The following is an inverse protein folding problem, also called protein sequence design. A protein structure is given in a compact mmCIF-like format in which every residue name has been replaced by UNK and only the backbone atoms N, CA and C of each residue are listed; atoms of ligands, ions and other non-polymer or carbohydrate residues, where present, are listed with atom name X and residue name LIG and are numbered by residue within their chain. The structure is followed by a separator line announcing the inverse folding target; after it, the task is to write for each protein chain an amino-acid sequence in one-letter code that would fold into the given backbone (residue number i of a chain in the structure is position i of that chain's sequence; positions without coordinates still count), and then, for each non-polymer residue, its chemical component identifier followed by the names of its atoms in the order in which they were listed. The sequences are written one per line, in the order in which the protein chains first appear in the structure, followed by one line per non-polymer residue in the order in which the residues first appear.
data_IF_097285325102
#
_entry.id   IF_097285325102
#
_cell.length_a   1.000
_cell.length_b   1.000
_cell.length_c   1.000
_cell.angle_alpha   90.00
_cell.angle_beta   90.00
_cell.angle_gamma   90.00
#
_symmetry.space_group_name_H-M   'P 1'
#
loop_
_entity.id
_entity.type
_entity.pdbx_description
1 polymer ?
#
# COMPACT_ATOMS: atom_id res chain seq x y z
N UNK A 1 9.55 -13.97 7.13
CA UNK A 1 8.25 -13.37 6.64
C UNK A 1 8.77 -11.53 5.76
N UNK A 2 8.75 -11.76 4.65
CA UNK A 2 9.16 -9.98 4.42
C UNK A 2 8.07 -9.20 4.44
N UNK A 3 8.29 -8.17 4.04
CA UNK A 3 7.34 -6.72 4.37
C UNK A 3 6.16 -6.80 2.99
N UNK A 4 7.17 -6.98 1.83
CA UNK A 4 6.31 -7.16 0.80
C UNK A 4 5.20 -8.17 0.55
N UNK A 5 5.33 -9.54 1.18
CA UNK A 5 4.68 -10.60 0.94
C UNK A 5 3.25 -10.16 1.85
N UNK A 6 3.55 -9.60 3.58
CA UNK A 6 2.20 -9.17 4.33
C UNK A 6 1.54 -7.99 3.04
N UNK A 7 2.13 -7.25 2.56
CA UNK A 7 1.49 -5.72 1.82
C UNK A 7 0.61 -6.82 0.34
N UNK A 8 1.01 -7.52 -0.26
CA UNK A 8 0.76 -8.30 -1.27
C UNK A 8 -0.99 -9.02 -0.88
N UNK A 9 -0.51 -10.06 0.14
CA UNK A 9 -1.90 -10.36 0.64
C UNK A 9 -2.54 -9.65 1.27
N UNK A 10 -2.67 -8.63 1.47
CA UNK A 10 -3.48 -7.53 2.47
C UNK A 10 -4.14 -7.01 1.13
N UNK A 11 -3.62 -6.72 0.11
CA UNK A 11 -3.91 -6.51 -1.23
C UNK A 11 -4.78 -7.56 -2.67
N UNK A 12 -4.55 -8.38 -2.16
CA UNK A 12 -5.20 -9.65 -2.61
C UNK A 12 -6.24 -9.55 -1.95
N UNK A 13 -6.18 -9.81 -0.59
CA UNK A 13 -7.58 -10.02 0.05
C UNK A 13 -8.74 -8.71 -0.14
N UNK A 14 -8.22 -7.82 -1.07
CA UNK A 14 -9.07 -6.42 -1.19
C UNK A 14 -9.16 -5.86 -0.32
N UNK A 15 -7.79 -5.19 0.81
CA UNK A 15 -7.45 -4.50 1.20
C UNK A 15 -6.80 -3.38 0.29
N UNK A 16 -7.61 -2.10 1.25
CA UNK A 16 -6.53 -1.04 1.23
C UNK A 16 -5.76 -0.31 2.12
N UNK A 17 -4.01 -0.64 1.29
CA UNK A 17 -3.02 0.15 2.47
C UNK A 17 -3.02 1.74 1.86
N UNK A 18 -2.75 2.15 3.22
CA UNK A 18 -2.20 3.34 3.24
C UNK A 18 -0.62 3.79 3.52
N UNK A 19 0.33 4.75 3.15
CA UNK A 19 1.69 5.02 3.47
C UNK A 19 1.75 4.94 5.37
N UNK A 20 0.22 4.87 5.79
CA UNK A 20 0.64 5.60 6.87
C UNK A 20 -0.07 3.80 7.77
N UNK A 21 -1.29 3.19 7.20
CA UNK A 21 -1.43 1.79 7.55
C UNK A 21 0.23 0.91 7.37
N UNK A 22 0.57 0.96 6.29
CA UNK A 22 1.85 0.28 6.16
C UNK A 22 3.02 0.38 7.40
N UNK A 23 3.08 1.83 7.65
CA UNK A 23 3.77 1.87 8.63
C UNK A 23 3.61 1.72 9.64
N UNK A 24 2.30 1.92 10.25
CA UNK A 24 2.10 1.12 11.62
C UNK A 24 1.85 -0.19 11.46
N UNK A 25 1.31 -0.72 10.56
CA UNK A 25 1.22 -2.53 10.66
C UNK A 25 2.38 -3.32 10.00
N UNK A 26 3.22 -2.63 9.34
CA UNK A 26 4.21 -3.35 8.61
C UNK A 26 5.44 -2.97 9.28
N UNK A 27 5.58 -1.85 9.81
CA UNK A 27 6.95 -0.84 9.99
C UNK A 27 7.46 -0.24 8.63
N UNK A 28 6.81 -0.18 7.60
CA UNK A 28 7.34 -0.06 6.42
C UNK A 28 7.25 1.59 5.75
N UNK A 29 8.43 2.54 6.25
CA UNK A 29 8.22 3.99 5.29
C UNK A 29 8.13 3.77 4.07
N UNK A 30 8.80 2.69 3.05
CA UNK A 30 9.33 2.66 1.99
C UNK A 30 8.34 1.61 1.40
N UNK A 31 6.99 2.29 1.57
CA UNK A 31 5.40 1.59 0.98
C UNK A 31 5.66 1.72 -0.44
N UNK A 32 5.91 2.56 -1.07
CA UNK A 32 5.59 3.00 -2.53
C UNK A 32 7.20 1.86 -3.40
N UNK A 33 8.11 1.92 -3.08
CA UNK A 33 9.18 0.73 -3.45
C UNK A 33 8.45 -0.29 -3.29
N UNK A 34 7.65 -0.75 -2.31
CA UNK A 34 6.93 -2.57 -2.17
C UNK A 34 6.05 -2.18 -3.24
N UNK A 35 5.17 -1.30 -3.63
CA UNK A 35 4.12 -1.45 -4.97
C UNK A 35 5.03 -1.39 -5.98
N UNK A 36 6.07 -0.37 -5.77
CA UNK A 36 6.71 -0.44 -7.59
C UNK A 36 7.10 -2.23 -8.02
N UNK A 37 7.79 -2.33 -6.84
CA UNK A 37 7.70 -4.33 -6.86
C UNK A 37 7.22 -5.37 -7.40
N UNK A 38 5.90 -4.91 -6.75
CA UNK A 38 4.62 -5.11 -7.01
C UNK A 38 4.27 -5.00 -8.22
N UNK A 39 4.14 -4.25 -8.68
CA UNK A 39 3.88 -3.52 -10.31
C UNK A 39 4.56 -4.39 -11.14
N UNK A 40 5.80 -4.47 -11.18
CA UNK A 40 7.10 -5.15 -11.49
C UNK A 40 6.86 -6.49 -11.73
N UNK A 41 6.11 -7.33 -11.03
CA UNK A 41 5.67 -8.47 -10.87
C UNK A 41 4.67 -8.58 -11.17
N UNK A 42 3.64 -8.00 -12.11
CA UNK A 42 2.65 -7.62 -12.96
C UNK A 42 1.45 -7.93 -12.28
N UNK A 43 1.29 -7.35 -10.57
CA UNK A 43 0.23 -6.87 -10.15
C UNK A 43 -0.44 -5.63 -10.81
N UNK A 44 -2.24 -5.14 -10.81
CA UNK A 44 -2.58 -4.05 -11.18
C UNK A 44 -3.06 -3.41 -10.26
N UNK A 45 -1.87 -2.83 -9.43
CA UNK A 45 -2.26 -1.70 -8.24
C UNK A 45 -2.55 -0.76 -8.29
N UNK A 46 -3.67 -0.40 -8.48
CA UNK A 46 -4.89 1.09 -8.74
C UNK A 46 -3.82 1.90 -7.29
N UNK A 47 -3.91 3.15 -7.56
CA UNK A 47 -3.34 4.38 -6.35
C UNK A 47 -4.55 5.19 -7.22
N UNK A 48 -4.91 6.01 -5.98
CA UNK A 48 -5.93 6.70 -5.44
C UNK A 48 -5.63 7.41 -4.23
N UNK A 49 -5.92 8.69 -3.90
CA UNK A 49 -5.82 10.25 -3.27
C UNK A 49 -6.85 10.04 -2.20
N UNK A 50 -6.78 9.42 -1.11
CA UNK A 50 -7.55 9.42 0.15
C UNK A 50 -7.69 10.90 0.69
N UNK A 51 -8.93 11.41 1.44
CA UNK A 51 -8.43 12.40 2.34
C UNK A 51 -8.89 11.73 3.76
N UNK A 52 -7.77 11.63 4.62
CA UNK A 52 -7.99 10.98 5.95
C UNK A 52 -8.07 12.24 7.36
N UNK A 53 -8.02 13.17 6.73
CA UNK A 53 -8.38 14.80 7.62
C UNK A 53 -8.82 15.76 6.92
N UNK A 54 -9.02 17.03 7.44
CA UNK A 54 -9.40 18.62 6.15
C UNK A 54 -8.30 19.21 5.97
N UNK A 55 -7.46 18.88 4.96
CA UNK A 55 -6.91 19.30 4.33
C UNK A 55 -5.17 18.04 3.87
N UNK A 56 -5.75 16.80 4.62
CA UNK A 56 -4.54 15.73 4.31
C UNK A 56 -4.91 14.70 3.36
N UNK A 57 -4.33 14.92 2.57
CA UNK A 57 -4.60 13.70 1.18
C UNK A 57 -3.22 12.70 1.40
N UNK A 58 -3.85 11.55 1.83
CA UNK A 58 -2.60 10.24 1.26
C UNK A 58 -3.16 9.54 0.11
N UNK A 59 -1.86 8.60 -0.43
CA UNK A 59 -2.06 7.59 -1.41
C UNK A 59 -3.25 6.18 -0.66
N UNK A 60 -3.62 6.24 -1.32
CA UNK A 60 -4.45 4.96 -1.02
C UNK A 60 -4.25 3.84 -2.31
N UNK A 61 -3.77 2.25 -1.96
CA UNK A 61 -3.21 1.64 -3.02
C UNK A 61 -4.19 0.81 -2.75
N UNK A 62 -4.54 -0.20 -3.77
CA UNK A 62 -5.23 -1.56 -4.02
C UNK A 62 -5.28 -1.77 -4.89
N UNK A 63 -5.70 -3.26 -4.87
CA UNK A 63 -5.77 -4.12 -6.02
C UNK A 63 -7.03 -3.59 -7.11
#
# INVERSE_FOLDING_TARGET
MTQLSSIRADLEAGKSITPLDALNRYGCFRLGARIWELRKQGMDIKMTNAHVKKGVCVARYSL
#
